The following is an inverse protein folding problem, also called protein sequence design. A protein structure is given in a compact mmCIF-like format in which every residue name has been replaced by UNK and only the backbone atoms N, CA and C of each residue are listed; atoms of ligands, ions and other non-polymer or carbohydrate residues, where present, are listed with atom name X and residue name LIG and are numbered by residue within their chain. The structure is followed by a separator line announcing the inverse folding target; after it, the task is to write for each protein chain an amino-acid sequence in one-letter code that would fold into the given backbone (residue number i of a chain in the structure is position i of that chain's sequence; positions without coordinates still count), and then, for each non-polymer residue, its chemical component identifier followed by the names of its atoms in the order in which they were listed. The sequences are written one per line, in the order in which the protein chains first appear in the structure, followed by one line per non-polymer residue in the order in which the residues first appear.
data_IF_355690421068
#
_entry.id   IF_355690421068
#
_cell.length_a   1.000
_cell.length_b   1.000
_cell.length_c   1.000
_cell.angle_alpha   90.00
_cell.angle_beta   90.00
_cell.angle_gamma   90.00
#
_symmetry.space_group_name_H-M   'P 1'
#
loop_
_entity.id
_entity.type
_entity.pdbx_description
1 polymer ?
#
# COMPACT_ATOMS: atom_id res chain seq x y z
N UNK A 1 10.69 -47.37 -15.00
CA UNK A 1 10.69 -47.49 -13.68
C UNK A 1 8.97 -46.63 -13.79
N UNK A 2 8.05 -46.49 -12.90
CA UNK A 2 6.90 -46.20 -12.75
C UNK A 2 6.61 -44.48 -12.34
N UNK A 3 6.34 -43.97 -13.21
CA UNK A 3 6.51 -42.48 -13.02
C UNK A 3 5.74 -41.69 -11.60
N UNK A 4 6.40 -41.47 -10.81
CA UNK A 4 5.99 -40.81 -9.66
C UNK A 4 4.75 -39.92 -9.70
N UNK A 5 3.84 -40.72 -8.72
CA UNK A 5 2.55 -40.35 -8.37
C UNK A 5 2.31 -38.63 -8.26
N UNK A 6 2.06 -37.83 -9.42
CA UNK A 6 1.63 -36.79 -8.86
C UNK A 6 0.62 -36.13 -8.34
N UNK A 7 1.25 -35.46 -7.12
CA UNK A 7 0.64 -35.43 -5.53
C UNK A 7 -1.08 -34.43 -6.09
N UNK A 8 -2.26 -34.85 -6.17
CA UNK A 8 -3.02 -33.65 -5.90
C UNK A 8 -3.31 -33.18 -4.88
N UNK A 9 -3.17 -31.92 -5.39
CA UNK A 9 -3.43 -30.62 -4.63
C UNK A 9 -5.18 -30.77 -4.41
N UNK A 10 -5.74 -30.16 -3.70
CA UNK A 10 -6.73 -29.93 -3.05
C UNK A 10 -7.29 -28.03 -3.44
N UNK A 11 -6.45 -27.39 -3.52
CA UNK A 11 -6.60 -26.14 -3.96
C UNK A 11 -5.21 -25.43 -4.62
N UNK A 12 -5.48 -24.98 -5.56
CA UNK A 12 -4.38 -24.19 -6.73
C UNK A 12 -3.87 -23.40 -5.83
N UNK A 13 -2.43 -22.73 -6.32
CA UNK A 13 -1.98 -21.58 -5.31
C UNK A 13 -2.84 -20.27 -6.59
N UNK A 14 -2.61 -19.16 -6.38
CA UNK A 14 -3.44 -18.08 -6.32
C UNK A 14 -2.82 -17.60 -8.10
N UNK A 15 -1.16 -17.81 -8.16
CA UNK A 15 -0.56 -18.02 -9.51
C UNK A 15 -1.16 -18.97 -10.74
N UNK A 16 -1.24 -20.15 -10.21
CA UNK A 16 -1.45 -21.04 -10.85
C UNK A 16 -3.22 -21.14 -11.45
N UNK A 17 -3.90 -20.42 -10.15
CA UNK A 17 -5.86 -19.96 -10.88
C UNK A 17 -5.95 -18.40 -11.57
N UNK A 18 -5.10 -18.00 -11.79
CA UNK A 18 -4.36 -16.50 -12.32
C UNK A 18 -4.33 -17.11 -13.61
N UNK A 19 -3.31 -17.97 -13.96
CA UNK A 19 -2.90 -18.70 -15.52
C UNK A 19 -3.75 -19.97 -15.71
N UNK A 20 -4.98 -20.35 -15.20
CA UNK A 20 -5.83 -21.12 -15.55
C UNK A 20 -4.77 -22.50 -15.58
N UNK A 21 -3.61 -22.78 -15.02
CA UNK A 21 -3.16 -23.91 -14.72
C UNK A 21 -2.95 -25.02 -13.66
N UNK A 22 -2.52 -26.22 -14.29
CA UNK A 22 -2.57 -27.05 -12.56
C UNK A 22 -1.52 -26.84 -11.87
N UNK A 23 -1.93 -26.85 -10.75
CA UNK A 23 -0.97 -26.66 -9.51
C UNK A 23 -0.25 -27.64 -9.07
N UNK A 24 0.88 -27.88 -8.68
CA UNK A 24 1.99 -28.87 -8.33
C UNK A 24 2.13 -29.10 -6.93
N UNK A 25 1.63 -28.40 -5.92
CA UNK A 25 1.32 -28.07 -4.41
C UNK A 25 2.51 -27.59 -3.90
N UNK A 26 3.43 -27.12 -4.97
CA UNK A 26 4.74 -26.78 -4.71
C UNK A 26 4.53 -25.06 -3.88
N UNK A 27 5.27 -24.53 -3.35
CA UNK A 27 5.52 -22.84 -2.54
C UNK A 27 5.96 -22.51 -3.47
N UNK A 28 5.71 -21.43 -4.16
CA UNK A 28 6.08 -20.53 -5.06
C UNK A 28 7.68 -20.45 -5.17
N UNK A 29 8.44 -20.30 -5.53
CA UNK A 29 10.16 -20.23 -5.43
C UNK A 29 10.13 -18.52 -4.55
N UNK A 30 9.34 -17.47 -5.79
CA UNK A 30 9.43 -16.39 -4.55
C UNK A 30 9.30 -16.31 -3.07
N UNK A 31 8.52 -16.86 -2.52
CA UNK A 31 7.56 -17.02 -1.70
C UNK A 31 8.43 -17.64 -0.44
N UNK A 32 9.44 -18.55 -0.64
CA UNK A 32 10.43 -19.32 -0.07
C UNK A 32 11.70 -18.55 0.27
N UNK A 33 11.70 -17.81 -1.22
CA UNK A 33 13.57 -16.61 -0.74
C UNK A 33 13.21 -15.89 -0.24
N UNK A 34 11.75 -15.24 0.03
CA UNK A 34 11.41 -14.17 0.83
C UNK A 34 11.53 -14.59 2.15
N UNK A 35 10.84 -16.38 2.45
CA UNK A 35 10.48 -16.46 4.12
C UNK A 35 12.51 -16.64 3.95
N UNK A 36 13.30 -17.00 3.40
CA UNK A 36 14.57 -17.53 3.70
C UNK A 36 15.62 -16.03 3.93
N UNK A 37 15.06 -14.70 3.20
CA UNK A 37 15.47 -13.67 3.49
C UNK A 37 15.03 -12.82 4.62
N UNK A 38 13.85 -12.92 5.42
CA UNK A 38 12.88 -13.29 6.60
C UNK A 38 14.10 -13.76 7.57
N UNK A 39 14.28 -14.87 7.43
CA UNK A 39 15.22 -15.90 8.29
C UNK A 39 16.49 -15.44 8.65
N UNK A 40 16.93 -14.83 7.69
CA UNK A 40 18.36 -14.17 7.56
C UNK A 40 18.26 -13.11 8.41
N UNK A 41 16.93 -12.23 8.15
CA UNK A 41 16.82 -11.01 8.72
C UNK A 41 16.55 -10.65 10.37
N UNK A 42 16.60 -11.86 11.10
CA UNK A 42 16.28 -11.60 12.12
C UNK A 42 15.23 -11.36 13.29
N UNK A 43 14.29 -11.26 11.99
CA UNK A 43 12.52 -10.40 12.70
C UNK A 43 12.21 -11.39 13.21
N UNK A 44 11.63 -11.24 14.69
CA UNK A 44 10.13 -12.00 14.78
C UNK A 44 9.30 -11.95 14.38
N UNK A 45 8.59 -13.42 13.89
CA UNK A 45 6.97 -13.36 13.46
C UNK A 45 5.83 -12.51 14.27
N UNK A 46 4.90 -11.66 14.36
CA UNK A 46 4.19 -11.14 14.99
C UNK A 46 2.77 -12.73 14.68
N UNK A 47 2.66 -12.92 15.48
CA UNK A 47 1.31 -13.79 15.15
C UNK A 47 0.86 -14.71 13.77
N UNK A 48 1.34 -15.83 13.54
CA UNK A 48 0.74 -16.59 12.94
C UNK A 48 0.70 -18.04 13.53
N UNK A 49 -0.56 -18.47 14.35
CA UNK A 49 -0.82 -19.37 14.99
C UNK A 49 -1.28 -19.77 13.81
N UNK A 50 -0.20 -20.86 13.20
CA UNK A 50 0.05 -22.43 12.79
C UNK A 50 -0.74 -23.32 13.28
N UNK A 51 -1.82 -23.73 12.86
CA UNK A 51 -2.69 -24.60 13.08
C UNK A 51 -1.81 -26.03 13.14
N UNK A 52 -1.00 -26.56 14.11
CA UNK A 52 -0.40 -27.55 14.02
C UNK A 52 -0.87 -28.99 13.20
N UNK A 53 -1.16 -29.21 11.70
CA UNK A 53 -1.37 -30.75 11.45
C UNK A 53 -0.35 -31.19 11.07
N UNK A 54 0.16 -32.21 11.89
CA UNK A 54 1.71 -33.25 11.95
C UNK A 54 1.49 -34.09 10.58
N UNK A 55 3.02 -34.38 10.29
CA UNK A 55 3.12 -35.06 9.89
C UNK A 55 4.78 -35.43 9.65
N UNK A 56 4.42 -36.61 10.37
CA UNK A 56 5.87 -37.54 10.68
C UNK A 56 7.02 -37.67 9.57
N UNK A 57 7.95 -37.94 9.78
CA UNK A 57 9.04 -39.17 9.05
C UNK A 57 9.57 -39.09 7.56
N UNK A 58 10.78 -39.44 7.50
CA UNK A 58 11.02 -39.98 6.72
C UNK A 58 11.88 -39.24 4.95
N UNK A 59 13.55 -38.91 6.08
CA UNK A 59 14.40 -38.91 5.36
C UNK A 59 14.79 -38.59 3.45
N UNK A 60 16.11 -37.98 3.01
CA UNK A 60 16.51 -37.26 2.34
C UNK A 60 16.89 -38.57 1.39
N UNK A 61 16.75 -38.37 -0.03
CA UNK A 61 17.40 -38.70 -0.88
C UNK A 61 17.49 -37.86 -2.34
N UNK A 62 18.91 -37.30 -2.54
CA UNK A 62 19.09 -36.68 -4.26
C UNK A 62 18.44 -37.42 -4.73
N UNK A 63 18.19 -37.06 -6.12
CA UNK A 63 18.91 -36.97 -7.08
C UNK A 63 18.68 -36.39 -8.28
N UNK A 64 19.14 -35.50 -9.23
CA UNK A 64 19.30 -34.68 -10.45
C UNK A 64 18.87 -35.67 -11.70
N UNK A 65 17.85 -34.86 -12.43
CA UNK A 65 18.03 -34.69 -13.44
C UNK A 65 16.77 -34.15 -14.59
N UNK A 66 17.32 -33.44 -15.65
CA UNK A 66 16.88 -32.48 -15.88
C UNK A 66 15.58 -32.66 -17.15
N UNK A 67 14.03 -31.62 -16.93
CA UNK A 67 12.66 -31.49 -18.04
C UNK A 67 12.77 -30.01 -18.49
N UNK A 68 12.69 -30.14 -19.82
CA UNK A 68 12.85 -29.05 -20.76
C UNK A 68 11.04 -28.77 -20.55
N UNK A 69 10.68 -27.71 -19.92
CA UNK A 69 9.38 -27.18 -20.30
C UNK A 69 10.63 -25.64 -20.86
N UNK A 70 9.80 -24.91 -21.28
CA UNK A 70 10.59 -23.55 -21.64
C UNK A 70 10.30 -22.45 -21.04
N UNK A 71 11.16 -22.54 -19.87
CA UNK A 71 11.56 -22.02 -18.51
C UNK A 71 12.34 -20.81 -19.00
N UNK A 72 11.70 -19.34 -19.26
CA UNK A 72 12.26 -18.55 -19.97
C UNK A 72 12.70 -17.67 -18.40
N UNK A 73 14.41 -18.21 -18.64
CA UNK A 73 15.41 -18.35 -17.03
C UNK A 73 15.29 -16.81 -16.73
N UNK A 74 15.21 -15.59 -17.67
CA UNK A 74 14.80 -14.30 -17.28
C UNK A 74 13.31 -13.65 -16.29
N UNK A 75 12.42 -14.65 -16.77
CA UNK A 75 10.99 -14.65 -15.63
C UNK A 75 10.79 -15.19 -14.68
N UNK A 76 12.08 -16.20 -14.43
CA UNK A 76 12.54 -17.04 -13.10
C UNK A 76 13.10 -16.26 -12.68
N UNK A 77 14.32 -15.68 -12.77
CA UNK A 77 15.14 -14.67 -12.10
C UNK A 77 14.44 -13.25 -12.08
N UNK A 78 13.65 -12.65 -12.67
CA UNK A 78 13.00 -11.57 -12.18
C UNK A 78 12.32 -11.69 -11.59
N UNK A 79 10.99 -12.73 -11.35
CA UNK A 79 10.48 -13.05 -9.87
C UNK A 79 11.07 -13.09 -8.78
N UNK A 80 12.69 -14.13 -8.60
CA UNK A 80 12.96 -14.17 -7.75
C UNK A 80 14.22 -12.81 -7.40
N UNK A 81 14.04 -11.53 -7.97
CA UNK A 81 15.33 -10.45 -8.18
C UNK A 81 14.75 -9.12 -7.30
N UNK A 82 13.40 -9.38 -6.60
CA UNK A 82 12.95 -8.94 -5.29
C UNK A 82 13.12 -9.41 -3.85
N UNK A 83 13.61 -8.15 -3.46
CA UNK A 83 14.28 -8.01 -2.34
C UNK A 83 14.08 -7.30 -0.98
N UNK A 84 14.08 -8.52 0.35
CA UNK A 84 13.86 -7.04 1.45
C UNK A 84 14.78 -6.87 2.23
N UNK A 85 14.72 -5.41 2.49
CA UNK A 85 16.05 -4.55 2.79
C UNK A 85 15.11 -3.92 4.03
N UNK A 86 15.85 -3.64 5.34
CA UNK A 86 15.22 -2.92 6.18
C UNK A 86 16.01 -1.55 5.78
N UNK A 87 15.51 -0.44 5.85
CA UNK A 87 15.28 1.03 4.73
C UNK A 87 16.11 1.56 6.26
N UNK A 88 16.28 3.37 6.22
CA UNK A 88 17.13 4.05 6.79
C UNK A 88 15.27 4.08 8.41
N UNK A 89 14.10 3.40 7.89
CA UNK A 89 13.03 3.88 8.65
C UNK A 89 13.29 2.77 9.83
N UNK A 90 14.01 1.93 9.51
CA UNK A 90 13.92 0.58 10.32
C UNK A 90 12.70 0.15 10.33
N UNK A 91 11.81 -0.24 9.12
CA UNK A 91 11.04 -0.55 8.78
C UNK A 91 11.23 -1.54 7.28
N UNK A 92 10.89 -3.00 7.27
CA UNK A 92 11.10 -3.94 5.91
C UNK A 92 10.52 -4.01 5.09
N UNK A 93 11.12 -3.27 3.81
CA UNK A 93 10.07 -3.39 2.33
C UNK A 93 10.87 -4.00 1.41
N UNK A 94 10.09 -4.48 0.60
CA UNK A 94 9.85 -5.48 -0.33
C UNK A 94 10.38 -4.69 -1.71
N UNK A 95 11.57 -4.42 -2.22
CA UNK A 95 12.04 -4.01 -2.99
C UNK A 95 11.56 -5.09 -4.71
N UNK A 96 11.16 -4.58 -5.83
CA UNK A 96 11.20 -5.29 -6.82
C UNK A 96 12.24 -5.59 -7.52
N UNK A 97 11.96 -6.42 -9.04
CA UNK A 97 13.63 -6.66 -9.67
C UNK A 97 14.19 -5.08 -10.29
N UNK A 98 12.69 -4.42 -10.31
CA UNK A 98 13.45 -2.86 -11.11
C UNK A 98 13.87 -2.23 -9.59
N UNK A 99 13.43 -2.19 -9.10
CA UNK A 99 13.80 -1.02 -7.72
C UNK A 99 15.00 -1.56 -7.46
N UNK A 100 15.55 -3.11 -7.25
CA UNK A 100 16.87 -3.32 -6.24
C UNK A 100 18.46 -2.47 -6.89
N UNK A 101 18.16 -1.51 -8.09
CA UNK A 101 19.40 -1.13 -8.81
C UNK A 101 20.38 -0.19 -7.42
N UNK A 102 19.35 0.19 -6.31
CA UNK A 102 19.38 1.42 -6.07
C UNK A 102 19.95 1.60 -4.35
N UNK A 103 19.97 0.10 -3.60
CA UNK A 103 20.09 -0.32 -2.55
C UNK A 103 21.21 0.01 -1.51
N UNK A 104 21.54 0.85 -0.55
CA UNK A 104 22.85 1.25 0.18
C UNK A 104 22.98 -0.38 0.95
N UNK A 105 23.98 -0.95 0.35
CA UNK A 105 24.49 -1.97 1.94
C UNK A 105 24.94 -0.97 2.85
N UNK A 106 23.76 -0.71 3.66
CA UNK A 106 23.12 -0.96 5.37
C UNK A 106 23.83 0.86 5.21
N UNK A 107 23.12 1.47 6.37
CA UNK A 107 23.49 3.06 7.16
C UNK A 107 24.28 2.91 7.86
N UNK A 108 25.37 3.61 7.71
CA UNK A 108 26.49 3.36 9.32
C UNK A 108 26.47 4.23 9.98
N UNK A 109 25.08 4.61 10.51
CA UNK A 109 24.74 5.43 11.39
C UNK A 109 23.40 4.98 11.58
N UNK A 110 22.46 5.15 13.16
CA UNK A 110 20.95 5.45 13.50
C UNK A 110 20.50 6.83 12.82
N UNK A 111 20.00 7.03 11.51
CA UNK A 111 19.40 8.53 11.37
C UNK A 111 18.15 8.52 11.95
N UNK A 112 17.92 9.92 11.75
CA UNK A 112 16.48 9.53 12.70
C UNK A 112 14.97 8.51 11.70
N UNK A 113 14.68 7.93 13.13
CA UNK A 113 13.75 6.72 12.40
C UNK A 113 12.75 7.62 11.38
N UNK A 114 12.65 7.14 9.71
CA UNK A 114 11.43 7.55 9.26
C UNK A 114 10.37 8.14 9.87
N UNK A 115 9.80 7.29 10.57
CA UNK A 115 8.10 7.71 11.36
C UNK A 115 8.65 9.07 11.96
N UNK A 116 9.54 9.21 12.48
CA UNK A 116 9.52 10.82 13.10
C UNK A 116 10.08 11.45 12.02
N UNK A 117 10.38 11.71 11.08
CA UNK A 117 10.46 12.65 9.87
C UNK A 117 8.86 12.40 9.16
N UNK A 118 8.70 11.58 8.88
CA UNK A 118 6.97 11.69 8.34
C UNK A 118 6.15 12.00 9.30
N UNK A 119 5.90 12.41 10.88
CA UNK A 119 5.52 12.82 11.30
C UNK A 119 5.50 14.52 11.07
N UNK A 120 6.85 15.07 11.52
CA UNK A 120 7.30 15.88 11.35
C UNK A 120 6.79 16.67 9.73
N UNK A 121 6.96 16.24 9.25
CA UNK A 121 6.48 16.71 8.02
C UNK A 121 4.87 16.67 8.14
N UNK A 122 3.82 15.90 8.55
CA UNK A 122 2.82 16.02 8.48
C UNK A 122 2.34 17.14 9.42
N UNK A 123 3.16 17.42 10.81
CA UNK A 123 3.05 19.01 11.60
C UNK A 123 3.32 20.14 11.06
N UNK A 124 4.69 20.03 10.07
CA UNK A 124 5.01 21.70 9.22
C UNK A 124 3.75 21.27 8.46
N UNK A 125 2.71 20.27 7.26
CA UNK A 125 1.77 20.61 6.47
C UNK A 125 0.32 21.37 6.74
N UNK A 126 0.11 20.57 8.36
CA UNK A 126 -0.75 21.24 8.67
C UNK A 126 -0.91 22.58 9.42
N UNK A 127 0.61 23.25 9.97
CA UNK A 127 0.85 24.76 10.04
C UNK A 127 0.87 25.54 8.85
N UNK A 128 1.46 24.64 7.93
CA UNK A 128 1.31 25.50 6.76
C UNK A 128 -0.12 25.58 6.04
N UNK A 129 -1.13 25.06 6.07
CA UNK A 129 -2.09 25.00 5.59
C UNK A 129 -2.91 25.74 6.68
N UNK A 130 -2.60 25.55 8.06
CA UNK A 130 -2.82 27.27 8.46
C UNK A 130 -2.66 28.63 8.46
N UNK A 131 -1.42 28.54 8.65
CA UNK A 131 -0.77 30.44 8.14
C UNK A 131 -2.00 30.60 6.81
N UNK A 132 -1.27 29.31 5.77
CA UNK A 132 -2.59 30.11 5.26
C UNK A 132 -4.29 29.66 4.75
N UNK A 133 -4.69 30.01 5.62
CA UNK A 133 -5.92 29.97 5.96
C UNK A 133 -7.07 28.57 5.23
N UNK A 134 -5.99 27.27 4.63
CA UNK A 134 -6.19 26.73 3.63
C UNK A 134 -7.28 25.71 5.03
N UNK A 135 -6.54 25.85 6.08
CA UNK A 135 -6.98 24.61 7.09
C UNK A 135 -8.64 24.29 7.61
N UNK A 136 -9.18 23.18 7.00
CA UNK A 136 -10.63 23.32 6.60
C UNK A 136 -10.63 21.93 7.86
N UNK A 137 -11.95 22.76 8.94
CA UNK A 137 -12.19 22.12 9.92
C UNK A 137 -13.66 21.41 9.97
N UNK A 138 -14.18 20.48 10.24
CA UNK A 138 -15.80 19.74 9.95
C UNK A 138 -16.43 19.29 10.95
N UNK A 139 -17.71 19.07 11.67
CA UNK A 139 -18.19 18.35 12.43
C UNK A 139 -17.99 16.86 12.00
N UNK A 140 -18.27 15.86 13.19
CA UNK A 140 -17.93 14.87 13.09
C UNK A 140 -18.84 13.93 12.56
N UNK A 141 -19.98 14.58 12.35
CA UNK A 141 -21.47 14.06 11.92
C UNK A 141 -21.24 14.00 10.26
N UNK A 142 -20.08 15.29 9.82
CA UNK A 142 -19.83 15.20 8.11
C UNK A 142 -18.63 14.83 7.58
N UNK A 143 -17.86 14.26 9.28
CA UNK A 143 -16.69 13.36 8.77
C UNK A 143 -17.10 11.84 8.36
N UNK A 144 -18.07 11.53 9.34
CA UNK A 144 -18.51 10.12 9.31
C UNK A 144 -19.81 9.98 7.86
N UNK A 145 -20.14 10.97 7.44
CA UNK A 145 -20.77 11.08 6.48
C UNK A 145 -20.26 11.15 4.71
N UNK A 146 -19.20 11.97 4.82
CA UNK A 146 -18.29 11.47 3.76
C UNK A 146 -17.13 10.55 3.63
N UNK A 147 -17.23 9.95 4.70
CA UNK A 147 -16.47 8.45 4.94
C UNK A 147 -17.35 7.27 4.67
N UNK A 148 -18.62 7.52 5.30
CA UNK A 148 -19.25 6.48 4.26
C UNK A 148 -19.74 6.26 2.71
N UNK A 149 -19.58 7.60 2.44
CA UNK A 149 -19.63 8.03 0.80
C UNK A 149 -18.52 7.21 0.48
N UNK A 150 -17.32 7.89 0.87
CA UNK A 150 -15.79 7.38 0.52
C UNK A 150 -16.05 5.36 -0.07
N UNK A 151 -15.95 4.92 1.27
CA UNK A 151 -16.41 3.51 1.49
C UNK A 151 -17.65 3.11 0.63
N UNK A 152 -18.53 3.63 0.56
CA UNK A 152 -19.71 2.90 -0.60
C UNK A 152 -19.35 3.02 -1.70
N UNK A 153 -19.10 4.36 -2.67
CA UNK A 153 -18.86 4.61 -3.99
C UNK A 153 -17.39 4.33 -4.42
N UNK A 154 -16.50 5.17 -4.04
CA UNK A 154 -14.93 5.26 -4.42
C UNK A 154 -13.83 4.29 -4.21
N UNK A 155 -14.15 3.57 -2.87
CA UNK A 155 -12.99 2.83 -2.66
C UNK A 155 -13.91 1.17 -2.80
N UNK A 156 -15.09 1.38 -3.27
CA UNK A 156 -15.58 0.01 -3.56
C UNK A 156 -14.95 -0.39 -5.61
N UNK A 157 -14.83 0.82 -5.99
CA UNK A 157 -14.57 1.20 -7.35
C UNK A 157 -13.01 0.91 -7.42
N UNK A 158 -12.16 1.60 -7.32
CA UNK A 158 -11.03 1.65 -6.68
C UNK A 158 -10.20 0.94 -5.11
N UNK A 159 -9.92 0.11 -4.96
CA UNK A 159 -9.47 -0.60 -3.53
C UNK A 159 -7.81 -0.03 -3.32
N UNK A 160 -7.98 1.77 -2.66
CA UNK A 160 -6.45 2.02 -2.70
C UNK A 160 -6.80 2.10 -1.22
N UNK A 161 -7.63 2.01 -0.27
CA UNK A 161 -7.53 1.99 1.24
C UNK A 161 -8.09 0.87 1.87
N UNK A 162 -7.57 0.08 2.76
CA UNK A 162 -7.92 -1.16 3.44
C UNK A 162 -8.63 -0.50 4.96
N UNK A 163 -9.80 -0.75 4.47
CA UNK A 163 -11.48 -0.04 5.13
C UNK A 163 -10.59 -0.74 6.97
N UNK A 164 -10.76 -1.66 7.21
CA UNK A 164 -10.46 -2.04 8.44
C UNK A 164 -9.21 -1.66 9.30
N UNK A 165 -8.12 -1.85 8.14
CA UNK A 165 -6.88 -0.78 8.89
C UNK A 165 -6.93 0.72 9.44
N UNK A 166 -7.36 1.66 8.01
CA UNK A 166 -7.61 2.69 8.23
C UNK A 166 -8.73 3.16 9.31
N UNK A 167 -9.75 2.67 9.99
CA UNK A 167 -10.69 2.36 10.94
C UNK A 167 -9.67 2.16 12.30
N UNK A 168 -8.74 1.27 12.14
CA UNK A 168 -8.01 0.71 13.42
C UNK A 168 -6.99 2.04 13.83
N UNK A 169 -6.46 2.59 12.89
CA UNK A 169 -5.46 4.22 13.08
C UNK A 169 -6.63 4.85 13.30
N UNK A 170 -7.90 5.54 12.99
CA UNK A 170 -8.49 6.71 13.05
C UNK A 170 -9.11 6.23 14.24
N UNK A 171 -9.28 5.22 14.81
CA UNK A 171 -10.18 4.88 16.57
C UNK A 171 -8.71 4.84 17.50
N UNK A 172 -7.44 5.31 16.78
CA UNK A 172 -6.29 5.12 17.73
C UNK A 172 -5.79 3.74 18.71
N UNK A 173 -6.28 2.70 17.57
CA UNK A 173 -6.40 1.39 18.18
C UNK A 173 -4.79 1.05 17.51
N UNK A 174 -4.35 1.45 16.91
CA UNK A 174 -2.34 1.45 16.69
C UNK A 174 -2.04 2.81 16.37
N UNK A 175 -0.36 2.98 16.11
CA UNK A 175 -0.05 3.87 15.73
C UNK A 175 -0.50 5.04 14.88
N UNK A 176 -1.50 4.96 14.31
CA UNK A 176 -1.86 5.91 13.40
C UNK A 176 -1.78 5.84 12.21
N UNK A 177 -0.52 5.09 11.81
CA UNK A 177 -0.08 4.89 10.18
C UNK A 177 -1.19 4.95 9.19
N UNK A 178 -1.75 4.29 9.34
CA UNK A 178 -3.07 4.01 8.04
C UNK A 178 -4.22 5.15 7.69
N UNK A 179 -3.83 6.56 8.86
CA UNK A 179 -4.88 7.40 8.55
C UNK A 179 -4.35 8.65 9.40
N UNK A 180 -3.59 8.91 8.00
CA UNK A 180 -3.11 10.81 7.99
C UNK A 180 -3.95 11.99 7.40
N UNK A 181 -3.60 12.97 8.15
CA UNK A 181 -4.41 14.36 7.88
C UNK A 181 -4.32 14.34 6.27
N UNK A 182 -3.67 14.20 5.68
CA UNK A 182 -3.33 13.89 4.17
C UNK A 182 -3.75 13.11 3.70
N UNK A 183 -4.48 11.88 3.74
CA UNK A 183 -4.88 10.90 3.53
C UNK A 183 -6.48 11.25 3.31
N UNK A 184 -6.90 11.47 4.72
CA UNK A 184 -7.84 11.95 5.36
C UNK A 184 -8.91 13.15 4.46
N UNK A 185 -7.59 14.38 4.47
CA UNK A 185 -8.14 15.51 3.38
C UNK A 185 -8.42 14.82 1.90
N UNK A 186 -7.68 13.86 1.42
CA UNK A 186 -7.80 13.59 -0.06
C UNK A 186 -9.43 12.64 0.03
N UNK A 187 -9.40 11.94 1.07
CA UNK A 187 -10.39 10.91 1.00
C UNK A 187 -11.96 12.14 1.04
N UNK A 188 -11.65 12.96 1.75
CA UNK A 188 -12.80 14.12 1.95
C UNK A 188 -13.38 14.76 0.56
N UNK A 189 -12.25 15.34 0.11
CA UNK A 189 -11.78 16.12 -1.46
C UNK A 189 -12.60 15.41 -2.35
N UNK A 190 -12.49 13.44 -2.56
CA UNK A 190 -13.13 12.84 -3.61
C UNK A 190 -14.50 12.31 -3.16
N UNK A 191 -14.67 12.78 -2.24
CA UNK A 191 -16.24 12.03 -1.30
C UNK A 191 -17.30 13.30 -1.23
N UNK A 192 -16.76 14.46 -1.08
CA UNK A 192 -17.16 15.55 -1.20
C UNK A 192 -18.44 15.46 -2.95
N UNK A 193 -17.94 14.46 -2.97
CA UNK A 193 -18.49 15.26 -5.13
C UNK A 193 -19.82 14.13 -5.12
N UNK A 194 -19.80 13.09 -3.87
CA UNK A 194 -21.09 12.70 -4.11
C UNK A 194 -22.23 12.79 -2.97
N UNK A 195 -21.75 14.11 -2.79
CA UNK A 195 -22.71 14.33 -1.41
C UNK A 195 -23.24 15.53 -1.88
N UNK A 196 -24.70 16.23 -1.68
CA UNK A 196 -25.55 17.58 -2.30
C UNK A 196 -25.70 18.65 -1.02
N UNK A 197 -24.52 18.07 -0.34
CA UNK A 197 -24.52 19.24 1.10
C UNK A 197 -24.12 20.57 0.43
N UNK A 198 -24.46 21.53 0.97
CA UNK A 198 -23.68 22.83 0.08
C UNK A 198 -22.49 23.44 1.16
N UNK A 199 -22.87 22.70 2.63
CA UNK A 199 -21.58 23.01 3.35
C UNK A 199 -20.12 23.23 2.69
N UNK A 200 -20.00 22.03 1.95
CA UNK A 200 -18.98 20.92 1.26
C UNK A 200 -18.52 22.09 0.01
N UNK A 201 -19.31 23.14 -0.28
CA UNK A 201 -18.92 24.00 -1.54
C UNK A 201 -17.67 25.16 -1.38
N UNK A 202 -17.37 25.48 -1.92
CA UNK A 202 -16.34 26.96 -1.87
C UNK A 202 -17.56 27.79 -2.37
N UNK A 203 -18.22 27.73 -3.10
CA UNK A 203 -19.37 28.47 -4.11
C UNK A 203 -20.68 27.35 -3.91
N UNK A 204 -21.41 28.42 -2.99
CA UNK A 204 -23.08 27.78 -2.36
C UNK A 204 -24.01 27.01 -3.95
N UNK A 205 -23.57 27.69 -5.16
CA UNK A 205 -24.72 27.75 -6.32
C UNK A 205 -24.09 26.98 -6.97
N UNK A 206 -22.46 26.29 -6.48
CA UNK A 206 -21.93 25.54 -7.50
C UNK A 206 -21.45 24.63 -6.76
N UNK A 207 -22.10 23.22 -7.23
CA UNK A 207 -21.94 22.03 -6.84
C UNK A 207 -20.50 21.04 -7.67
N UNK A 208 -19.56 21.75 -8.84
CA UNK A 208 -18.49 21.15 -9.29
C UNK A 208 -17.08 21.78 -8.27
N UNK A 209 -17.67 22.74 -7.49
CA UNK A 209 -16.91 23.34 -6.25
C UNK A 209 -16.71 22.43 -4.87
N UNK A 210 -17.61 21.84 -4.91
CA UNK A 210 -17.81 20.49 -3.56
C UNK A 210 -16.59 20.02 -3.74
N UNK A 211 -15.91 19.78 -2.26
CA UNK A 211 -14.50 19.55 -1.82
C UNK A 211 -13.10 19.86 -2.31
N UNK A 212 -13.71 21.27 -2.97
CA UNK A 212 -12.31 22.02 -3.42
C UNK A 212 -11.86 22.54 -2.43
N UNK A 213 -11.78 22.96 -0.57
CA UNK A 213 -11.14 23.19 0.28
C UNK A 213 -10.63 22.01 0.63
N UNK A 214 -10.81 21.09 0.97
CA UNK A 214 -10.33 19.82 1.12
C UNK A 214 -9.44 18.97 -0.06
N UNK A 215 -9.43 19.56 -1.53
CA UNK A 215 -7.98 18.95 -2.31
C UNK A 215 -6.95 20.53 -2.12
N UNK A 216 -7.26 21.36 -2.19
CA UNK A 216 -6.32 22.54 -1.60
C UNK A 216 -5.58 22.24 -0.67
N UNK A 217 -6.54 21.60 0.75
CA UNK A 217 -5.36 21.34 2.16
C UNK A 217 -4.63 19.92 1.59
N UNK A 218 -5.18 19.61 0.82
CA UNK A 218 -4.57 18.11 0.62
C UNK A 218 -3.21 18.24 -0.29
N UNK A 219 -3.19 18.98 -1.24
CA UNK A 219 -2.04 19.44 -2.08
C UNK A 219 -0.96 19.98 -1.15
N UNK A 220 -1.32 21.25 -0.39
CA UNK A 220 -0.37 21.66 0.52
C UNK A 220 0.39 20.30 1.53
N UNK A 221 -0.50 19.87 1.97
CA UNK A 221 0.01 18.71 3.04
C UNK A 221 0.78 17.49 2.20
N UNK A 222 0.39 17.19 0.95
CA UNK A 222 1.11 16.40 0.16
C UNK A 222 2.62 16.88 -0.36
N UNK A 223 2.77 18.17 -0.17
CA UNK A 223 4.23 19.22 -0.58
C UNK A 223 5.00 18.62 0.51
N UNK A 224 4.47 18.81 1.57
CA UNK A 224 5.16 18.49 2.56
C UNK A 224 5.47 17.01 3.02
N UNK A 225 4.67 16.41 3.02
CA UNK A 225 4.63 14.59 3.18
C UNK A 225 5.44 13.65 2.01
N UNK A 226 6.11 14.43 0.95
CA UNK A 226 6.53 14.18 -0.33
C UNK A 226 8.23 13.85 -0.07
N UNK A 227 8.85 14.60 1.25
CA UNK A 227 9.74 14.88 1.64
C UNK A 227 10.06 13.35 2.78
N UNK A 228 9.10 12.87 3.24
CA UNK A 228 9.26 11.60 4.01
C UNK A 228 7.93 11.00 3.62
N UNK A 229 8.10 10.14 2.54
CA UNK A 229 6.47 9.49 2.29
C UNK A 229 6.26 8.33 2.80
N UNK A 230 5.15 7.48 2.62
CA UNK A 230 4.69 6.93 3.75
C UNK A 230 3.56 6.03 2.65
N UNK A 231 2.78 4.87 3.35
CA UNK A 231 1.80 4.47 2.05
C UNK A 231 0.59 5.03 2.44
N UNK A 232 0.46 5.43 2.93
CA UNK A 232 -0.65 7.03 3.42
C UNK A 232 -0.53 8.26 2.55
N UNK A 233 0.76 8.79 2.25
CA UNK A 233 1.04 9.21 1.17
C UNK A 233 0.94 9.06 -0.33
N UNK A 234 1.30 7.87 -0.14
CA UNK A 234 1.27 7.42 -2.19
C UNK A 234 -0.62 7.18 -2.00
N UNK A 235 -0.96 6.95 -0.86
CA UNK A 235 -2.75 6.30 -1.66
C UNK A 235 -3.64 7.81 -1.33
N UNK A 236 -3.30 9.27 -0.92
CA UNK A 236 -3.46 9.96 -0.69
C UNK A 236 -3.22 10.68 -2.35
N UNK A 237 -2.06 10.89 -2.93
CA UNK A 237 -1.46 11.29 -4.11
C UNK A 237 -2.48 10.77 -4.99
N UNK A 238 -2.78 9.23 -5.19
CA UNK A 238 -4.10 8.76 -6.03
C UNK A 238 -5.43 8.96 -5.69
N UNK A 239 -5.17 9.16 -4.85
CA UNK A 239 -6.83 9.50 -4.22
C UNK A 239 -6.92 10.78 -5.30
N UNK A 240 -5.88 11.70 -5.02
CA UNK A 240 -5.68 13.40 -5.33
C UNK A 240 -5.72 13.61 -6.59
N UNK A 241 -4.95 12.57 -7.30
CA UNK A 241 -4.84 12.92 -8.80
C UNK A 241 -6.46 12.12 -9.30
N UNK A 242 -6.96 11.18 -9.31
CA UNK A 242 -8.40 11.07 -9.35
C UNK A 242 -9.11 12.03 -9.04
N UNK A 243 -9.41 12.84 -8.15
CA UNK A 243 -10.29 14.45 -8.08
C UNK A 243 -9.80 14.98 -8.94
N UNK A 244 -8.65 15.61 -9.36
CA UNK A 244 -7.93 16.04 -9.91
C UNK A 244 -8.37 15.89 -11.38
N UNK A 245 -8.58 14.60 -12.09
CA UNK A 245 -8.55 14.07 -12.99
C UNK A 245 -10.07 14.56 -13.28
N UNK A 246 -11.56 14.26 -12.44
CA UNK A 246 -12.60 14.65 -12.20
C UNK A 246 -12.77 16.04 -12.34
N UNK A 247 -12.17 16.76 -12.48
CA UNK A 247 -12.52 18.34 -12.44
C UNK A 247 -11.80 18.38 -13.95
N UNK A 248 -11.82 17.69 -15.18
CA UNK A 248 -11.05 17.91 -15.94
C UNK A 248 -9.31 18.39 -16.30
N UNK A 249 -8.60 18.28 -15.27
CA UNK A 249 -7.64 19.02 -15.22
C UNK A 249 -6.66 17.24 -15.02
N UNK A 250 -6.76 16.59 -16.57
CA UNK A 250 -6.59 15.29 -16.42
C UNK A 250 -5.00 15.41 -16.30
N UNK A 251 -4.19 16.28 -17.03
CA UNK A 251 -2.55 15.90 -17.19
C UNK A 251 -2.28 16.61 -15.76
N UNK A 252 -2.50 16.92 -14.96
CA UNK A 252 -2.54 17.62 -13.32
C UNK A 252 -2.82 16.18 -12.56
N UNK A 253 -3.70 15.17 -13.09
CA UNK A 253 -3.74 14.24 -11.97
C UNK A 253 -2.93 13.23 -12.67
N UNK A 254 -2.42 12.89 -13.69
CA UNK A 254 -1.18 12.02 -14.20
C UNK A 254 -0.35 12.40 -13.56
N UNK A 255 0.62 14.00 -13.06
CA UNK A 255 1.08 14.34 -12.45
C UNK A 255 1.28 13.56 -10.68
N UNK A 256 -0.06 13.40 -10.64
CA UNK A 256 0.27 12.84 -8.95
C UNK A 256 -0.04 11.39 -8.54
N UNK A 257 -0.27 10.66 -10.20
CA UNK A 257 -0.27 9.18 -10.39
C UNK A 257 0.97 8.45 -10.19
N UNK A 258 2.02 9.34 -11.04
CA UNK A 258 3.48 8.79 -11.86
C UNK A 258 2.91 8.20 -12.79
N UNK A 259 4.08 8.61 -13.77
CA UNK A 259 3.80 7.86 -15.65
C UNK A 259 4.34 6.64 -14.94
#
# INVERSE_FOLDING_TARGET
MKPAGRQRVSLACLACRAKRMRCDGKEPARIRHLESQLTSLGAPLPGAQCVELGREGSEAESETESDQHDHDPLSELTGLVGRLAVVDDGQLHYFGSQSSFNLPRQPANPAPTAQNLWTRMQTQGLAAAAQLGMLTAISSELEDHLLDLYWRWQNSWNYIVHKGAFLRSRAGLDDGRYCSPLLLSAIFAISARYSDRVELRTIADDPSTSGNAFCEQAKILLLYESEAPSVTTVQAAAILGLRIMSDGKEALGWLYCGP
#
